data_IF_493631447315
#
_entry.id   IF_493631447315
#
_cell.length_a   1.000
_cell.length_b   1.000
_cell.length_c   1.000
_cell.angle_alpha   90.00
_cell.angle_beta   90.00
_cell.angle_gamma   90.00
#
_symmetry.space_group_name_H-M   'P 1'
#
loop_
_entity.id
_entity.type
_entity.pdbx_description
1 polymer ?
#
# COMPACT_ATOMS: atom_id res chain seq x y z
N UNK A 1 -2.60 20.23 -1.96
CA UNK A 1 -2.70 21.49 -2.22
C UNK A 1 -1.59 22.12 -3.37
N UNK A 2 -1.80 23.17 -4.01
CA UNK A 2 -1.04 23.46 -4.48
C UNK A 2 -1.26 25.04 -5.58
N UNK A 3 -0.38 25.35 -5.71
CA UNK A 3 -0.27 26.61 -6.74
C UNK A 3 0.01 26.25 -8.47
N UNK A 4 -0.72 26.99 -9.18
CA UNK A 4 0.10 27.01 -10.83
C UNK A 4 -0.82 27.87 -11.49
N UNK A 5 0.02 28.33 -12.66
CA UNK A 5 -1.18 28.86 -13.52
C UNK A 5 -1.38 27.98 -15.20
N UNK A 6 -2.28 27.78 -15.60
CA UNK A 6 -2.82 26.74 -16.30
C UNK A 6 -3.73 27.84 -17.51
N UNK A 7 -3.33 27.70 -18.68
CA UNK A 7 -4.09 27.87 -19.85
C UNK A 7 -4.86 27.09 -20.62
N UNK A 8 -6.36 26.39 -20.14
CA UNK A 8 -6.35 26.01 -20.83
C UNK A 8 -6.97 26.35 -22.28
N UNK A 9 -7.17 25.67 -23.36
CA UNK A 9 -8.02 25.95 -25.09
C UNK A 9 -8.81 24.63 -25.13
N UNK A 10 -9.94 25.33 -26.00
CA UNK A 10 -10.77 24.23 -26.55
C UNK A 10 -11.56 24.67 -27.56
N UNK A 11 -11.62 24.22 -28.42
CA UNK A 11 -11.87 24.84 -29.62
C UNK A 11 -12.98 23.74 -30.31
N UNK A 12 -13.80 24.13 -31.53
CA UNK A 12 -14.91 23.39 -31.71
C UNK A 12 -14.95 22.03 -32.85
N UNK A 13 -13.40 21.88 -32.74
CA UNK A 13 -13.29 20.74 -33.59
C UNK A 13 -13.20 19.32 -32.98
N UNK A 14 -13.16 20.36 -31.18
CA UNK A 14 -12.63 19.06 -30.05
C UNK A 14 -11.32 19.10 -29.17
N UNK A 15 -10.51 19.86 -30.35
CA UNK A 15 -9.06 19.71 -29.44
C UNK A 15 -8.89 20.49 -28.55
N UNK A 16 -8.49 19.51 -27.62
CA UNK A 16 -7.73 20.52 -26.18
C UNK A 16 -6.43 20.98 -25.99
N UNK A 17 -6.56 21.93 -25.34
CA UNK A 17 -4.29 22.30 -25.51
C UNK A 17 -4.68 22.75 -23.50
N UNK A 18 -4.02 22.44 -22.61
CA UNK A 18 -3.29 22.61 -21.29
C UNK A 18 -2.00 23.27 -21.53
N UNK A 19 -1.54 24.44 -21.14
CA UNK A 19 -0.31 24.98 -21.25
C UNK A 19 -0.06 25.78 -19.79
N UNK A 20 1.32 24.98 -19.06
CA UNK A 20 1.51 25.64 -17.44
C UNK A 20 2.06 24.90 -16.82
N UNK A 21 2.48 25.44 -15.40
CA UNK A 21 2.81 24.77 -14.43
C UNK A 21 2.10 24.40 -13.46
N UNK A 22 2.11 23.20 -12.18
CA UNK A 22 1.40 23.56 -10.86
C UNK A 22 2.32 22.53 -10.35
N UNK A 23 3.05 23.96 -9.27
CA UNK A 23 3.62 23.19 -7.88
C UNK A 23 2.63 22.56 -6.99
N UNK A 24 3.12 21.61 -6.30
CA UNK A 24 2.54 20.84 -5.65
C UNK A 24 3.44 21.59 -4.17
N UNK A 25 2.57 22.04 -2.94
CA UNK A 25 3.07 22.40 -1.88
C UNK A 25 2.72 21.61 -0.80
N UNK A 26 1.72 20.93 -0.81
CA UNK A 26 1.38 20.07 0.22
C UNK A 26 0.14 18.60 -0.35
N UNK A 27 0.80 17.51 -0.07
CA UNK A 27 -0.29 16.31 -0.38
C UNK A 27 0.49 14.79 -0.56
N UNK A 28 -0.45 13.82 -0.66
CA UNK A 28 -0.19 12.41 0.02
C UNK A 28 0.37 12.06 -1.33
N UNK A 29 1.23 10.86 -1.47
CA UNK A 29 1.13 9.91 -2.19
C UNK A 29 0.68 8.38 -1.54
N UNK A 30 -0.52 8.00 -1.83
CA UNK A 30 -0.55 6.30 -1.07
C UNK A 30 0.03 4.99 -2.11
N UNK A 31 0.98 4.32 -2.05
CA UNK A 31 1.77 3.43 -3.10
C UNK A 31 0.79 2.08 -1.92
N UNK A 32 0.35 2.00 -2.68
CA UNK A 32 -0.43 0.32 -2.66
C UNK A 32 0.87 -0.65 -2.93
N UNK A 33 1.64 -1.63 -2.35
CA UNK A 33 2.88 -2.77 -2.35
C UNK A 33 1.87 -3.79 -2.98
N UNK A 34 1.28 -4.44 -3.82
CA UNK A 34 0.44 -5.20 -4.15
C UNK A 34 -0.46 -6.25 -3.36
N UNK A 35 -1.23 -5.20 -2.23
CA UNK A 35 -2.05 -5.23 -1.48
C UNK A 35 -1.18 -5.82 -0.10
N UNK A 36 -0.42 -6.23 0.11
CA UNK A 36 0.19 -6.18 1.52
C UNK A 36 0.68 -5.13 2.01
N UNK A 37 0.60 -3.39 1.67
CA UNK A 37 1.30 -2.81 2.46
C UNK A 37 0.53 -1.19 1.65
N UNK A 38 -0.32 -0.43 2.61
CA UNK A 38 -0.45 1.08 2.62
C UNK A 38 0.47 1.74 2.82
N UNK A 39 1.35 1.93 2.17
CA UNK A 39 2.42 3.19 2.60
C UNK A 39 2.32 4.69 2.14
N UNK A 40 1.68 5.58 3.03
CA UNK A 40 1.38 7.02 2.78
C UNK A 40 2.79 7.89 2.14
N UNK A 41 3.34 8.59 1.54
CA UNK A 41 4.13 9.11 1.25
C UNK A 41 3.59 10.58 1.31
N UNK A 42 4.42 11.64 1.84
CA UNK A 42 4.56 12.91 1.62
C UNK A 42 4.73 13.75 0.47
N UNK A 43 4.11 14.65 -0.23
CA UNK A 43 4.57 15.12 -0.83
C UNK A 43 5.53 16.46 -0.37
N UNK A 44 7.21 16.43 -1.31
CA UNK A 44 7.90 17.27 -0.83
C UNK A 44 7.60 18.30 -1.61
N UNK A 45 7.54 19.75 -1.00
CA UNK A 45 7.72 21.13 -1.67
C UNK A 45 8.44 21.22 -2.63
N UNK A 46 8.57 21.43 -3.83
CA UNK A 46 9.09 22.37 -4.86
C UNK A 46 8.46 21.03 -6.31
N UNK A 47 7.85 19.69 -5.87
CA UNK A 47 7.54 19.31 -6.74
C UNK A 47 6.70 19.65 -7.81
N UNK A 48 6.60 19.41 -9.17
CA UNK A 48 5.82 20.55 -10.14
C UNK A 48 5.32 19.38 -11.55
N UNK A 49 4.22 19.67 -11.99
CA UNK A 49 3.52 19.32 -13.14
C UNK A 49 3.13 20.45 -14.05
N UNK A 50 4.17 20.21 -15.38
CA UNK A 50 3.87 20.75 -16.09
C UNK A 50 3.26 20.26 -17.47
N UNK A 51 2.56 21.11 -18.17
CA UNK A 51 1.76 20.65 -19.56
C UNK A 51 2.25 22.14 -20.91
N UNK A 52 2.52 21.58 -21.90
CA UNK A 52 2.71 21.76 -22.73
C UNK A 52 1.89 21.47 -24.18
N UNK A 53 0.96 21.98 -24.02
CA UNK A 53 -0.45 21.63 -24.88
C UNK A 53 -1.29 20.60 -24.53
N UNK A 54 -1.01 19.06 -24.90
CA UNK A 54 -2.00 17.96 -24.27
C UNK A 54 -2.29 17.90 -22.96
N UNK A 55 -3.23 17.50 -22.15
CA UNK A 55 -3.35 18.20 -21.16
C UNK A 55 -3.18 16.28 -20.45
N UNK A 56 -3.58 15.40 -21.21
CA UNK A 56 -2.87 14.14 -20.21
C UNK A 56 -1.31 13.53 -20.54
N UNK A 57 -0.76 14.71 -21.55
CA UNK A 57 0.43 14.27 -21.62
C UNK A 57 1.62 15.14 -20.70
N UNK A 58 1.31 15.74 -19.63
CA UNK A 58 1.99 16.19 -18.93
C UNK A 58 2.92 15.32 -18.02
N UNK A 59 4.35 16.70 -18.43
CA UNK A 59 5.61 16.50 -17.45
C UNK A 59 5.54 16.29 -16.35
N UNK A 60 5.64 15.25 -15.57
CA UNK A 60 6.19 15.08 -13.99
C UNK A 60 7.59 15.24 -13.24
N UNK A 61 7.83 16.34 -12.46
CA UNK A 61 8.65 15.96 -12.07
C UNK A 61 8.37 16.18 -10.32
N UNK A 62 7.89 15.07 -9.48
CA UNK A 62 7.70 15.04 -7.98
C UNK A 62 8.27 14.14 -7.68
N UNK A 63 8.05 14.56 -6.23
CA UNK A 63 9.51 13.60 -5.48
C UNK A 63 8.31 13.75 -3.66
N UNK A 64 7.88 12.83 -3.64
CA UNK A 64 7.28 11.69 -2.53
C UNK A 64 8.34 10.89 -1.48
N UNK A 65 7.99 11.58 -0.13
CA UNK A 65 9.12 10.63 1.18
C UNK A 65 8.28 10.12 2.47
N UNK A 66 8.69 9.02 2.89
CA UNK A 66 8.22 8.25 3.65
C UNK A 66 9.48 7.93 4.74
N UNK A 67 9.38 8.21 5.89
CA UNK A 67 10.04 8.20 7.06
C UNK A 67 10.34 6.30 7.61
N UNK A 68 10.74 6.10 7.64
CA UNK A 68 10.82 4.77 8.49
C UNK A 68 11.46 4.48 9.49
N UNK A 69 11.77 4.11 10.31
CA UNK A 69 12.49 3.48 11.82
C UNK A 69 13.04 2.71 11.65
N UNK A 70 14.23 2.05 11.15
CA UNK A 70 14.60 1.03 11.84
C UNK A 70 16.05 0.25 11.92
N UNK A 71 16.47 -0.73 12.26
CA UNK A 71 17.75 -0.67 12.26
C UNK A 71 18.99 -1.07 10.89
N UNK A 72 19.63 -0.26 10.88
CA UNK A 72 20.63 -0.55 9.92
C UNK A 72 21.44 -1.36 9.90
N UNK A 73 21.63 -2.87 10.79
CA UNK A 73 22.84 -3.54 10.78
C UNK A 73 22.36 -4.50 9.93
N UNK A 74 20.83 -4.80 9.15
CA UNK A 74 21.18 -5.56 8.05
C UNK A 74 21.51 -5.06 6.28
N UNK A 75 21.72 -3.51 6.52
CA UNK A 75 22.25 -2.82 5.65
C UNK A 75 23.17 -2.58 5.15
N UNK A 76 24.04 -3.40 6.40
CA UNK A 76 25.78 -2.99 6.16
C UNK A 76 26.14 -4.29 6.90
N UNK A 77 25.66 -5.60 7.56
CA UNK A 77 25.96 -6.77 7.97
C UNK A 77 26.39 -7.84 6.91
N UNK A 78 26.99 -7.73 5.62
CA UNK A 78 26.67 -8.41 4.96
C UNK A 78 28.41 -9.33 4.76
N UNK A 79 29.20 -9.62 4.07
CA UNK A 79 30.12 -10.52 4.38
C UNK A 79 31.44 -10.79 5.32
N UNK A 80 31.34 -9.42 5.95
CA UNK A 80 32.10 -9.17 7.10
C UNK A 80 31.79 -9.02 8.37
N UNK A 81 32.21 -9.95 9.28
CA UNK A 81 31.87 -10.20 10.68
C UNK A 81 32.37 -8.78 10.94
N UNK A 82 31.67 -7.84 12.18
CA UNK A 82 31.75 -6.71 12.22
C UNK A 82 31.93 -7.30 13.99
N UNK A 83 32.69 -6.10 14.49
CA UNK A 83 33.10 -6.05 16.10
C UNK A 83 31.60 -5.57 16.54
N UNK A 84 31.75 -6.71 17.95
CA UNK A 84 30.79 -6.70 18.78
C UNK A 84 30.06 -5.00 19.32
N UNK A 85 30.82 -4.45 19.30
CA UNK A 85 30.05 -2.91 19.57
C UNK A 85 29.54 -1.98 18.98
N UNK A 86 30.15 -2.54 17.53
CA UNK A 86 30.02 -1.49 16.18
C UNK A 86 28.56 -2.44 16.04
N UNK A 87 27.82 -4.30 16.48
CA UNK A 87 27.15 -4.47 15.80
C UNK A 87 26.39 -4.09 17.06
N UNK A 88 26.55 -3.40 17.94
CA UNK A 88 25.37 -3.20 19.13
C UNK A 88 25.21 -1.69 18.80
N UNK A 89 26.15 -1.12 18.45
CA UNK A 89 25.18 0.34 17.57
C UNK A 89 24.60 0.36 16.57
N UNK A 90 24.27 -0.77 15.45
CA UNK A 90 24.47 -0.89 14.42
C UNK A 90 22.62 -1.49 14.46
N UNK A 91 22.39 -1.78 15.46
CA UNK A 91 21.37 -2.72 16.14
C UNK A 91 19.89 -1.58 16.55
N UNK A 92 20.78 -0.22 16.95
CA UNK A 92 20.05 0.69 17.00
C UNK A 92 19.24 1.57 15.72
N UNK A 93 18.09 2.02 16.05
CA UNK A 93 17.01 2.38 14.88
C UNK A 93 17.81 3.44 14.61
N UNK A 94 17.37 3.77 13.18
CA UNK A 94 17.45 5.51 12.59
C UNK A 94 16.47 5.59 11.91
N UNK A 95 16.09 6.62 11.91
CA UNK A 95 15.08 7.44 10.67
C UNK A 95 15.49 7.46 9.39
N UNK A 96 15.59 6.13 8.87
CA UNK A 96 15.43 6.90 7.36
C UNK A 96 14.58 7.16 6.11
N UNK A 97 14.66 7.80 5.30
CA UNK A 97 13.82 8.53 4.53
C UNK A 97 14.16 7.70 3.22
N UNK A 98 12.55 7.43 2.95
CA UNK A 98 12.47 6.86 1.39
C UNK A 98 11.85 7.96 0.52
N UNK A 99 12.48 8.39 -0.38
CA UNK A 99 12.24 9.37 -1.45
C UNK A 99 11.66 8.26 -2.85
N UNK A 100 10.59 8.53 -3.11
CA UNK A 100 10.30 8.45 -4.93
C UNK A 100 10.38 9.72 -5.92
N UNK A 101 11.12 9.17 -6.91
CA UNK A 101 10.65 10.54 -7.48
C UNK A 101 10.17 9.88 -8.84
N UNK A 102 8.99 10.94 -9.03
CA UNK A 102 8.02 10.49 -10.47
C UNK A 102 8.20 11.38 -11.18
N UNK A 103 9.34 10.89 -12.56
CA UNK A 103 9.36 11.93 -13.67
C UNK A 103 8.95 11.36 -14.88
N UNK A 104 9.15 11.40 -16.40
CA UNK A 104 8.64 11.62 -17.41
C UNK A 104 7.39 11.71 -17.64
N UNK A 105 6.83 11.14 -18.11
CA UNK A 105 5.02 11.95 -18.96
C UNK A 105 3.98 11.05 -17.63
N UNK A 106 3.08 11.50 -17.47
CA UNK A 106 1.89 11.16 -17.11
C UNK A 106 1.34 9.73 -17.35
N UNK A 107 1.16 9.98 -19.24
CA UNK A 107 0.56 8.81 -19.55
C UNK A 107 1.76 7.39 -19.39
N UNK A 108 3.12 7.63 -18.78
CA UNK A 108 4.08 6.83 -18.96
C UNK A 108 5.23 7.24 -17.99
N UNK A 109 4.79 7.15 -16.74
CA UNK A 109 5.77 7.49 -15.31
C UNK A 109 6.68 7.22 -15.20
N UNK A 110 8.02 7.44 -14.96
CA UNK A 110 8.80 6.81 -14.47
C UNK A 110 9.01 6.87 -13.21
N UNK A 111 9.43 5.89 -12.68
CA UNK A 111 9.39 5.75 -11.40
C UNK A 111 10.80 5.79 -10.96
N UNK A 112 11.87 6.19 -9.55
CA UNK A 112 12.78 6.01 -9.00
C UNK A 112 12.96 6.26 -7.52
N UNK A 113 13.14 5.35 -7.10
CA UNK A 113 14.26 5.64 -5.51
C UNK A 113 14.63 6.04 -5.02
N UNK A 114 14.79 6.63 -3.81
CA UNK A 114 16.44 6.63 -3.14
C UNK A 114 16.32 6.87 -2.04
N UNK A 115 16.90 6.23 -0.94
CA UNK A 115 17.18 5.83 0.40
C UNK A 115 18.05 6.73 0.78
N UNK A 116 17.70 7.54 2.13
CA UNK A 116 18.49 8.60 2.30
C UNK A 116 18.62 8.95 4.02
N UNK A 117 19.26 9.45 4.21
CA UNK A 117 19.12 9.15 5.79
C UNK A 117 20.12 10.81 6.09
N UNK A 118 19.40 11.49 7.78
CA UNK A 118 19.69 12.68 7.83
C UNK A 118 21.34 12.52 8.31
N UNK A 119 22.20 13.69 7.97
CA UNK A 119 23.10 14.05 8.17
C UNK A 119 23.69 14.02 9.24
N UNK A 120 23.01 13.99 10.45
CA UNK A 120 23.79 13.88 11.67
C UNK A 120 23.78 12.64 12.19
N UNK A 121 23.19 11.38 11.32
CA UNK A 121 23.13 10.39 11.42
C UNK A 121 24.44 9.78 10.46
N UNK A 122 24.39 10.28 9.27
CA UNK A 122 25.33 9.63 8.27
C UNK A 122 26.72 10.22 8.83
N UNK A 123 27.22 11.24 9.64
CA UNK A 123 28.22 11.49 10.29
C UNK A 123 28.62 10.65 11.35
N UNK A 124 27.88 9.86 12.35
CA UNK A 124 27.60 9.43 13.12
C UNK A 124 27.82 7.58 12.63
N UNK A 125 27.05 7.16 11.97
CA UNK A 125 27.40 6.01 11.31
C UNK A 125 28.11 5.79 9.64
N UNK A 126 29.27 6.11 9.73
CA UNK A 126 30.05 6.10 8.36
C UNK A 126 30.16 4.83 7.64
N UNK A 127 29.10 3.49 8.18
CA UNK A 127 29.62 2.36 7.14
C UNK A 127 28.16 2.20 6.78
N UNK A 128 27.00 2.72 7.44
CA UNK A 128 25.98 3.05 6.68
C UNK A 128 25.55 4.03 5.55
N UNK A 129 26.71 5.31 6.08
CA UNK A 129 26.49 6.36 4.60
C UNK A 129 27.36 5.88 3.91
N UNK A 130 28.29 5.30 3.57
CA UNK A 130 29.14 4.63 2.50
C UNK A 130 27.89 3.49 1.82
N UNK A 131 27.06 2.71 2.43
CA UNK A 131 26.68 1.42 2.28
C UNK A 131 25.27 2.47 1.52
N UNK A 132 24.87 3.75 1.71
CA UNK A 132 23.68 4.65 1.32
C UNK A 132 24.36 4.77 -0.58
N UNK A 133 25.52 5.90 -0.12
CA UNK A 133 25.79 5.89 -1.17
C UNK A 133 26.45 5.16 -2.60
N UNK A 134 27.05 3.57 -1.96
CA UNK A 134 26.80 2.98 -3.05
C UNK A 134 25.54 2.28 -3.73
N UNK A 135 24.48 2.28 -3.06
CA UNK A 135 22.61 2.10 -3.52
C UNK A 135 22.43 3.19 -3.97
N UNK A 136 22.76 4.53 -4.07
CA UNK A 136 22.69 5.48 -5.27
C UNK A 136 22.99 5.46 -6.65
N UNK A 137 24.67 4.48 -6.57
CA UNK A 137 25.08 4.62 -7.81
C UNK A 137 23.75 3.69 -8.81
N UNK A 138 24.27 4.26 -10.31
CA UNK A 138 23.38 3.59 -11.19
C UNK A 138 23.35 2.33 -11.40
N UNK A 139 24.38 1.56 -11.01
CA UNK A 139 24.81 -0.19 -11.09
C UNK A 139 23.97 -0.57 -9.96
N UNK A 140 23.44 -0.33 -9.04
CA UNK A 140 22.98 -0.89 -7.64
C UNK A 140 21.29 -0.78 -7.80
N UNK A 141 20.64 0.10 -8.56
CA UNK A 141 19.50 0.26 -8.77
C UNK A 141 18.50 -0.89 -8.46
N UNK A 142 18.99 -2.27 -8.92
CA UNK A 142 17.83 -3.37 -8.50
C UNK A 142 18.28 -3.72 -6.90
N UNK A 143 19.01 -3.58 -6.73
CA UNK A 143 19.60 -3.91 -5.18
C UNK A 143 19.18 -2.59 -4.05
N UNK A 144 19.72 -1.09 -4.96
CA UNK A 144 18.72 -0.24 -3.83
C UNK A 144 16.95 -0.41 -3.66
N UNK A 145 16.21 -1.00 -5.06
CA UNK A 145 15.00 -1.23 -4.94
C UNK A 145 14.45 -2.81 -4.24
N UNK A 146 15.21 -3.43 -3.85
CA UNK A 146 15.28 -4.74 -3.22
C UNK A 146 15.52 -4.18 -1.43
N UNK A 147 16.38 -3.33 -1.21
CA UNK A 147 16.73 -2.82 0.06
C UNK A 147 15.16 -1.79 0.52
N UNK A 148 14.89 -0.88 -0.33
CA UNK A 148 13.60 -0.17 0.08
C UNK A 148 11.83 -0.77 -0.35
N UNK A 149 12.20 -2.03 -0.70
CA UNK A 149 10.69 -3.26 -0.59
C UNK A 149 11.05 -3.48 1.15
N UNK A 150 11.44 -3.74 0.92
CA UNK A 150 12.28 -4.05 2.56
C UNK A 150 12.07 -3.39 3.47
N UNK A 151 12.23 -2.34 3.52
CA UNK A 151 11.64 -0.82 4.00
C UNK A 151 9.67 -1.01 4.53
N UNK A 152 10.03 -0.87 2.85
CA UNK A 152 8.24 -0.46 2.81
C UNK A 152 7.42 -1.75 3.20
N UNK A 153 7.83 -2.99 3.17
CA UNK A 153 7.17 -4.32 3.66
C UNK A 153 7.29 -4.49 4.82
N UNK A 154 8.65 -4.89 5.23
CA UNK A 154 9.10 -5.69 6.28
C UNK A 154 9.44 -5.18 7.45
N UNK A 155 9.32 -3.06 6.88
CA UNK A 155 10.13 -2.23 8.06
C UNK A 155 11.46 -2.74 8.69
N UNK A 156 12.60 -3.57 7.71
CA UNK A 156 13.34 -3.68 7.83
C UNK A 156 14.39 -4.18 6.17
N UNK A 157 15.47 -3.58 6.61
CA UNK A 157 16.67 -4.25 5.26
C UNK A 157 16.90 -5.38 5.09
N UNK A 158 16.95 -5.94 3.68
CA UNK A 158 16.90 -7.14 3.48
C UNK A 158 18.66 -7.36 3.45
N UNK A 159 19.24 -8.77 4.38
CA UNK A 159 20.70 -9.09 4.59
C UNK A 159 21.26 -9.29 3.27
N UNK A 160 22.58 -9.30 2.88
CA UNK A 160 22.67 -10.00 1.78
C UNK A 160 22.98 -11.24 2.41
N UNK A 161 22.38 -12.14 2.53
CA UNK A 161 22.55 -13.45 3.10
C UNK A 161 23.32 -14.22 1.76
N UNK A 162 24.98 -14.18 1.98
CA UNK A 162 25.13 -15.58 1.05
C UNK A 162 24.77 -16.63 1.31
N UNK A 163 23.70 -17.34 0.48
CA UNK A 163 23.35 -18.57 0.00
C UNK A 163 22.40 -19.45 1.08
N UNK A 164 21.86 -18.99 2.59
CA UNK A 164 20.83 -19.05 3.20
C UNK A 164 19.56 -18.49 3.70
N UNK A 165 18.39 -18.86 3.25
CA UNK A 165 17.19 -18.70 3.20
C UNK A 165 16.47 -17.61 3.67
N UNK A 166 15.76 -16.89 2.91
CA UNK A 166 13.75 -17.02 3.51
C UNK A 166 13.32 -16.40 2.16
N UNK A 167 12.52 -17.02 1.62
CA UNK A 167 11.45 -16.31 0.83
C UNK A 167 10.95 -15.04 0.22
N UNK A 168 11.87 -14.06 1.33
CA UNK A 168 11.47 -12.56 1.29
C UNK A 168 12.50 -12.28 0.42
N UNK A 169 13.32 -12.87 -0.13
CA UNK A 169 14.50 -12.52 -0.66
C UNK A 169 14.02 -12.48 -2.08
N UNK A 170 13.30 -13.39 -2.52
CA UNK A 170 13.12 -13.79 -3.69
C UNK A 170 12.04 -13.35 -4.09
N UNK A 171 10.59 -12.45 -3.13
CA UNK A 171 10.02 -11.84 -3.26
C UNK A 171 10.25 -10.74 -3.50
N UNK A 172 11.08 -10.17 -3.12
CA UNK A 172 12.00 -8.46 -3.28
C UNK A 172 12.40 -8.75 -4.64
N UNK A 173 13.41 -9.91 -5.03
CA UNK A 173 13.79 -9.63 -6.26
C UNK A 173 12.87 -9.90 -7.60
N UNK A 174 12.03 -10.21 -7.27
CA UNK A 174 11.00 -10.72 -7.95
C UNK A 174 10.15 -8.98 -8.47
N UNK A 175 10.11 -8.62 -7.14
CA UNK A 175 9.08 -7.21 -7.24
C UNK A 175 10.51 -5.81 -8.21
N UNK A 176 11.63 -5.69 -7.77
CA UNK A 176 12.79 -4.82 -7.97
C UNK A 176 12.89 -5.27 -9.99
N UNK A 177 12.40 -6.48 -10.27
CA UNK A 177 12.58 -7.24 -11.17
C UNK A 177 11.70 -6.22 -12.48
N UNK A 178 10.27 -6.31 -11.65
CA UNK A 178 8.82 -5.62 -12.60
C UNK A 178 8.64 -4.63 -11.94
N UNK A 179 9.26 -3.70 -11.75
CA UNK A 179 9.32 -2.21 -11.21
C UNK A 179 9.11 -1.08 -12.46
N UNK A 180 9.33 -1.64 -13.48
CA UNK A 180 8.85 -1.40 -14.98
C UNK A 180 7.40 -2.04 -15.72
N UNK A 181 6.89 -1.46 -15.47
CA UNK A 181 5.82 -1.98 -16.56
C UNK A 181 5.14 -3.47 -16.55
N UNK A 182 4.41 -4.07 -15.26
CA UNK A 182 3.35 -4.97 -15.55
C UNK A 182 3.63 -6.18 -14.92
N UNK A 183 3.23 -6.91 -13.87
CA UNK A 183 2.60 -8.05 -13.09
C UNK A 183 1.25 -8.09 -13.83
N UNK A 184 1.59 -8.79 -15.22
CA UNK A 184 0.52 -9.78 -15.85
C UNK A 184 0.26 -10.70 -14.97
N UNK A 185 -0.74 -10.99 -14.82
CA UNK A 185 -1.42 -12.16 -13.73
C UNK A 185 -0.09 -13.52 -13.55
N UNK A 186 0.42 -13.76 -15.07
CA UNK A 186 0.92 -15.19 -15.32
C UNK A 186 1.99 -15.26 -14.46
N UNK A 187 2.83 -14.32 -14.15
CA UNK A 187 3.90 -14.49 -13.12
C UNK A 187 4.38 -14.81 -11.70
N UNK A 188 2.83 -14.28 -11.17
CA UNK A 188 2.55 -14.81 -9.67
C UNK A 188 1.93 -16.37 -10.46
N UNK A 189 1.27 -16.91 -11.47
CA UNK A 189 1.20 -18.33 -11.71
C UNK A 189 2.39 -19.30 -11.40
N UNK A 190 3.78 -18.59 -11.43
CA UNK A 190 4.85 -19.43 -11.35
C UNK A 190 5.42 -19.92 -10.12
N UNK A 191 5.34 -18.88 -9.10
CA UNK A 191 6.15 -19.17 -7.89
C UNK A 191 4.83 -19.63 -7.26
N UNK A 192 3.44 -20.23 -7.26
CA UNK A 192 2.43 -20.59 -7.08
C UNK A 192 2.13 -22.36 -7.71
N UNK A 193 2.78 -22.48 -9.01
CA UNK A 193 2.40 -23.35 -9.89
C UNK A 193 2.85 -24.50 -10.21
N UNK A 194 3.69 -24.91 -9.06
CA UNK A 194 4.52 -26.33 -9.46
C UNK A 194 3.98 -27.52 -8.64
N UNK A 195 3.40 -26.85 -7.48
CA UNK A 195 2.89 -28.28 -6.62
C UNK A 195 1.47 -28.52 -6.06
N UNK A 196 0.71 -27.11 -6.27
CA UNK A 196 -1.10 -27.30 -5.65
C UNK A 196 -1.60 -26.38 -6.40
N UNK A 197 -2.57 -27.37 -7.03
CA UNK A 197 -4.24 -26.29 -7.96
C UNK A 197 -4.62 -25.81 -7.05
N UNK A 198 -5.27 -25.24 -6.62
CA UNK A 198 -6.77 -24.37 -5.84
C UNK A 198 -5.99 -24.27 -4.09
N UNK A 199 -4.68 -23.58 -4.10
CA UNK A 199 -4.10 -22.89 -2.48
C UNK A 199 -4.18 -21.52 -2.88
N UNK A 200 -4.38 -20.65 -1.71
CA UNK A 200 -4.38 -19.47 -1.95
C UNK A 200 -3.77 -18.96 -0.45
N UNK A 201 -2.55 -18.32 -0.55
CA UNK A 201 -1.63 -18.01 0.47
C UNK A 201 -1.94 -16.41 1.31
N UNK A 202 -2.25 -16.25 1.96
CA UNK A 202 -2.12 -14.84 2.48
C UNK A 202 -1.13 -14.35 3.72
N UNK A 203 -0.70 -13.35 3.74
CA UNK A 203 0.11 -12.63 4.87
C UNK A 203 -0.09 -11.57 4.95
N UNK A 204 -0.07 -11.07 6.43
CA UNK A 204 -0.29 -9.76 7.04
C UNK A 204 0.55 -9.44 7.96
N UNK A 205 0.88 -8.43 8.60
CA UNK A 205 1.62 -7.68 9.58
C UNK A 205 1.05 -6.70 10.50
N UNK A 206 0.90 -6.95 11.72
CA UNK A 206 0.15 -6.19 12.36
C UNK A 206 1.63 -5.96 13.65
N UNK A 207 1.33 -4.35 14.38
CA UNK A 207 2.48 -4.36 15.60
C UNK A 207 1.61 -2.95 16.12
N UNK A 208 1.30 -3.58 17.11
CA UNK A 208 0.68 -3.18 18.74
C UNK A 208 1.18 -2.28 19.50
N UNK A 209 0.93 -1.53 20.19
CA UNK A 209 1.57 -0.92 21.16
C UNK A 209 0.85 -1.88 23.06
N UNK A 210 1.67 -2.59 23.27
CA UNK A 210 0.95 -3.29 24.70
C UNK A 210 1.75 -2.42 26.04
N UNK A 211 0.54 -2.45 26.71
CA UNK A 211 0.93 -1.62 28.05
C UNK A 211 1.07 -2.94 29.19
N UNK A 212 1.89 -3.10 29.97
CA UNK A 212 2.36 -3.69 31.23
C UNK A 212 2.76 -3.71 32.32
N UNK A 213 2.38 -3.81 33.02
CA UNK A 213 2.87 -2.93 34.64
C UNK A 213 3.70 -1.66 34.63
N UNK A 214 2.78 -0.86 33.59
CA UNK A 214 3.11 0.53 33.56
C UNK A 214 4.45 0.96 33.03
N UNK A 215 4.55 0.40 32.07
CA UNK A 215 5.59 0.43 30.43
C UNK A 215 4.82 -0.13 29.15
N UNK A 216 4.79 0.85 28.71
CA UNK A 216 4.62 0.57 27.22
C UNK A 216 5.31 -0.18 25.98
N UNK A 217 5.50 -1.57 25.75
CA UNK A 217 6.18 -1.59 24.65
C UNK A 217 5.43 -2.33 23.33
N UNK A 218 6.31 -2.10 21.81
CA UNK A 218 5.78 -2.25 20.86
C UNK A 218 5.91 -3.43 20.83
N UNK A 219 4.55 -4.73 20.01
CA UNK A 219 4.56 -6.05 20.07
C UNK A 219 4.55 -6.29 18.19
N UNK A 220 5.14 -6.88 17.64
CA UNK A 220 4.84 -7.50 16.28
C UNK A 220 4.76 -8.08 15.91
N UNK A 221 3.47 -9.35 15.77
CA UNK A 221 2.93 -9.91 15.15
C UNK A 221 2.81 -10.18 13.44
N UNK A 222 3.24 -11.27 13.22
CA UNK A 222 3.06 -11.97 11.45
C UNK A 222 1.98 -12.85 11.44
N UNK A 223 1.07 -12.60 10.93
CA UNK A 223 -0.07 -13.33 10.52
C UNK A 223 0.35 -14.06 9.28
N UNK A 224 -0.40 -15.30 9.13
CA UNK A 224 -0.66 -15.84 8.13
C UNK A 224 -1.75 -16.27 8.01
N UNK A 225 -2.26 -16.83 6.95
CA UNK A 225 -3.45 -17.43 6.48
C UNK A 225 -3.27 -18.44 5.02
N UNK A 226 -3.62 -19.30 5.31
CA UNK A 226 -3.55 -20.36 3.75
C UNK A 226 -4.82 -20.82 3.80
N UNK A 227 -5.30 -20.78 2.14
CA UNK A 227 -6.29 -21.38 2.28
C UNK A 227 -6.72 -22.38 1.14
N UNK A 228 -7.64 -22.96 0.96
CA UNK A 228 -7.76 -23.90 -0.34
C UNK A 228 -9.44 -23.84 -0.70
N UNK A 229 -9.63 -23.71 -1.76
CA UNK A 229 -10.74 -24.43 -2.33
C UNK A 229 -10.86 -25.53 -2.83
N UNK A 230 -12.13 -26.24 -2.44
CA UNK A 230 -12.41 -27.05 -3.36
C UNK A 230 -13.76 -27.43 -3.53
N UNK A 231 -14.28 -28.73 -4.39
CA UNK A 231 -15.72 -28.28 -4.98
C UNK A 231 -16.20 -27.24 -5.52
N UNK A 232 -15.31 -27.42 -7.12
CA UNK A 232 -15.85 -25.67 -7.88
C UNK A 232 -15.87 -24.46 -7.10
N UNK A 233 -14.99 -24.66 -6.57
CA UNK A 233 -14.72 -23.14 -5.23
C UNK A 233 -16.20 -23.08 -4.29
N UNK A 234 -16.79 -23.95 -3.83
CA UNK A 234 -17.97 -24.25 -3.18
C UNK A 234 -17.53 -24.45 -1.85
N UNK A 235 -16.69 -24.76 -1.25
CA UNK A 235 -16.43 -25.21 -0.46
C UNK A 235 -14.38 -24.79 -0.19
N UNK A 236 -14.45 -24.01 1.15
CA UNK A 236 -12.92 -22.76 1.23
C UNK A 236 -12.90 -23.72 2.40
N UNK A 237 -11.25 -24.34 2.90
CA UNK A 237 -10.69 -24.23 3.83
C UNK A 237 -10.08 -23.46 4.58
N UNK A 238 -10.23 -22.82 5.13
CA UNK A 238 -8.73 -21.59 6.15
C UNK A 238 -8.24 -22.12 7.03
N UNK A 239 -6.92 -21.96 7.42
CA UNK A 239 -6.26 -22.28 8.30
C UNK A 239 -5.15 -21.01 8.66
N UNK A 240 -5.23 -20.54 9.85
CA UNK A 240 -4.26 -19.32 10.10
C UNK A 240 -3.32 -19.26 11.08
N UNK A 241 -2.62 -18.55 11.86
CA UNK A 241 -2.53 -17.77 12.74
C UNK A 241 -1.22 -16.55 12.96
N UNK A 242 -0.91 -16.74 14.20
CA UNK A 242 0.65 -15.50 14.56
C UNK A 242 1.29 -15.92 14.86
N UNK A 243 2.17 -15.62 14.85
CA UNK A 243 3.95 -15.73 15.09
C UNK A 243 4.26 -14.15 15.53
N UNK A 244 4.30 -14.06 16.84
CA UNK A 244 5.64 -13.01 17.70
C UNK A 244 6.83 -12.90 16.77
N UNK A 245 6.95 -11.90 16.22
CA UNK A 245 8.26 -11.50 15.93
C UNK A 245 9.47 -10.84 16.98
N UNK A 246 8.95 -10.93 18.12
CA UNK A 246 9.80 -9.91 19.14
C UNK A 246 11.03 -10.81 19.91
N UNK A 247 12.14 -11.06 19.59
CA UNK A 247 13.19 -11.86 20.26
C UNK A 247 13.74 -10.71 20.99
N UNK A 248 13.26 -10.25 22.17
CA UNK A 248 14.09 -9.14 23.55
C UNK A 248 13.65 -10.34 24.72
N UNK A 249 13.93 -11.28 25.59
CA UNK A 249 14.69 -11.30 26.50
C UNK A 249 14.63 -12.90 27.19
N UNK A 250 15.82 -13.60 26.87
CA UNK A 250 15.79 -14.95 27.70
C UNK A 250 15.69 -14.93 29.22
N UNK A 251 14.42 -14.61 29.58
CA UNK A 251 14.36 -14.52 31.37
C UNK A 251 12.97 -14.80 31.48
N UNK A 252 11.97 -14.85 30.30
CA UNK A 252 10.71 -15.86 30.85
C UNK A 252 10.08 -17.00 30.37
N UNK A 253 10.49 -17.97 31.37
CA UNK A 253 9.96 -19.21 30.81
C UNK A 253 9.20 -19.82 29.54
N UNK A 254 9.52 -20.46 28.90
CA UNK A 254 9.01 -21.79 27.84
C UNK A 254 7.42 -21.32 28.06
N UNK A 255 7.01 -20.48 27.42
CA UNK A 255 5.53 -20.39 26.61
C UNK A 255 5.64 -20.54 25.80
N UNK A 256 5.73 -21.70 24.40
CA UNK A 256 5.65 -21.20 22.98
C UNK A 256 4.63 -20.54 22.61
N UNK A 257 4.93 -18.80 22.48
CA UNK A 257 3.73 -17.73 21.89
C UNK A 257 3.48 -18.42 20.38
N UNK A 258 3.37 -19.59 20.04
CA UNK A 258 2.69 -19.72 19.00
C UNK A 258 1.25 -19.87 19.19
N UNK A 259 0.36 -18.16 18.82
CA UNK A 259 -0.73 -17.85 18.79
C UNK A 259 -1.73 -19.56 18.55
N UNK A 260 -2.38 -19.60 19.57
CA UNK A 260 -2.87 -21.18 18.77
C UNK A 260 -3.57 -21.12 17.30
N UNK A 261 -3.50 -22.28 16.66
CA UNK A 261 -4.15 -22.36 15.23
C UNK A 261 -5.25 -21.89 14.56
N UNK A 262 -5.74 -21.09 14.30
CA UNK A 262 -6.99 -20.64 13.77
C UNK A 262 -7.36 -21.40 12.34
N UNK A 263 -8.89 -22.01 12.10
CA UNK A 263 -8.81 -22.40 11.43
C UNK A 263 -10.88 -21.98 10.90
N UNK A 264 -10.94 -22.04 9.59
CA UNK A 264 -12.61 -21.75 9.01
C UNK A 264 -12.23 -22.80 8.38
N UNK A 265 -13.44 -23.13 8.29
CA UNK A 265 -14.38 -23.58 7.04
C UNK A 265 -16.15 -23.19 6.35
N UNK A 266 -15.00 -22.93 5.53
CA UNK A 266 -16.51 -22.10 4.36
C UNK A 266 -17.00 -22.86 3.24
N UNK A 267 -18.74 -22.79 3.29
CA UNK A 267 -19.37 -23.16 2.69
C UNK A 267 -20.70 -22.42 1.41
N UNK A 268 -20.62 -22.32 0.27
CA UNK A 268 -20.94 -21.71 -0.70
C UNK A 268 -22.33 -22.74 -0.82
N UNK A 269 -23.55 -22.49 0.09
CA UNK A 269 -24.70 -22.83 -0.36
C UNK A 269 -25.31 -22.56 -1.32
N UNK A 270 -25.59 -21.35 -2.45
CA UNK A 270 -25.82 -20.88 -3.43
C UNK A 270 -24.45 -20.47 -4.35
N UNK A 271 -24.60 -21.28 -5.78
CA UNK A 271 -23.70 -21.10 -6.41
C UNK A 271 -23.13 -19.75 -6.83
N UNK A 272 -24.30 -18.35 -6.67
CA UNK A 272 -23.64 -17.67 -7.03
C UNK A 272 -23.10 -16.68 -5.46
N UNK A 273 -22.64 -17.52 -4.28
CA UNK A 273 -21.77 -17.10 -2.78
C UNK A 273 -23.12 -15.89 -2.27
N UNK A 274 -24.59 -16.07 -2.52
CA UNK A 274 -25.30 -15.00 -1.80
C UNK A 274 -25.27 -15.52 -0.24
N UNK A 275 -25.43 -17.05 -0.09
CA UNK A 275 -25.59 -17.84 1.00
C UNK A 275 -24.54 -18.74 1.26
N UNK A 276 -23.68 -18.16 2.25
CA UNK A 276 -22.52 -19.13 2.85
C UNK A 276 -22.84 -19.46 4.25
N UNK A 277 -22.33 -20.64 4.73
CA UNK A 277 -22.35 -21.22 6.28
C UNK A 277 -20.74 -21.12 6.59
N UNK A 278 -20.36 -20.61 7.71
CA UNK A 278 -18.89 -20.59 8.12
C UNK A 278 -18.89 -21.20 9.68
N UNK A 279 -18.22 -22.35 9.62
CA UNK A 279 -17.53 -22.86 10.81
C UNK A 279 -16.13 -22.50 11.17
N UNK A 280 -16.10 -21.58 12.57
CA UNK A 280 -14.78 -21.22 12.62
C UNK A 280 -14.30 -21.45 13.78
N UNK A 281 -12.86 -21.30 14.52
CA UNK A 281 -12.04 -21.36 15.67
C UNK A 281 -11.03 -19.82 15.07
N UNK A 282 -11.48 -19.25 16.13
CA UNK A 282 -10.48 -17.81 16.03
C UNK A 282 -9.85 -17.63 16.99
N UNK A 283 -8.90 -16.69 17.45
CA UNK A 283 -8.30 -16.43 19.15
C UNK A 283 -8.16 -15.19 18.49
N UNK A 284 -8.82 -14.05 19.98
CA UNK A 284 -8.43 -13.02 19.56
C UNK A 284 -8.08 -12.55 21.36
N UNK A 285 -7.40 -11.49 20.85
CA UNK A 285 -6.35 -11.04 21.87
C UNK A 285 -7.21 -9.60 23.16
N UNK A 286 -7.57 -9.82 24.13
CA UNK A 286 -8.61 -8.82 24.94
C UNK A 286 -7.19 -8.24 25.79
N UNK A 287 -7.07 -7.13 26.28
CA UNK A 287 -6.18 -6.19 26.91
C UNK A 287 -6.57 -6.18 28.52
N UNK A 288 -7.88 -6.47 28.81
CA UNK A 288 -8.54 -6.83 29.71
C UNK A 288 -8.46 -8.61 30.60
N UNK A 289 -9.26 -9.47 29.16
CA UNK A 289 -9.39 -10.64 29.46
C UNK A 289 -8.23 -11.38 29.31
N UNK A 290 -7.06 -11.04 28.13
CA UNK A 290 -6.56 -12.05 28.04
C UNK A 290 -6.32 -12.88 26.61
N UNK A 291 -6.12 -14.11 26.01
CA UNK A 291 -6.44 -14.95 24.94
C UNK A 291 -7.84 -15.30 25.27
N UNK A 292 -8.67 -14.78 24.41
CA UNK A 292 -10.13 -15.19 24.47
C UNK A 292 -10.19 -16.02 22.76
N UNK A 293 -10.20 -17.21 22.78
CA UNK A 293 -10.34 -18.00 21.93
C UNK A 293 -12.53 -18.12 21.72
N UNK A 294 -12.40 -17.82 20.22
CA UNK A 294 -14.27 -17.93 19.91
C UNK A 294 -14.12 -19.36 18.85
N UNK A 295 -15.10 -20.14 18.93
CA UNK A 295 -15.66 -21.00 18.17
C UNK A 295 -16.77 -20.78 17.58
N UNK A 296 -17.77 -20.93 16.46
CA UNK A 296 -18.74 -20.57 16.64
C UNK A 296 -19.14 -21.28 14.87
N UNK A 297 -20.60 -21.36 14.73
CA UNK A 297 -20.96 -21.17 13.57
C UNK A 297 -21.85 -20.06 13.10
N UNK A 298 -21.06 -19.52 11.53
CA UNK A 298 -21.91 -18.15 11.37
C UNK A 298 -22.84 -18.77 10.02
N UNK A 299 -24.08 -17.80 9.79
CA UNK A 299 -24.53 -17.88 8.34
C UNK A 299 -24.60 -16.74 7.52
N UNK A 300 -24.27 -16.79 6.75
CA UNK A 300 -23.78 -15.08 6.01
C UNK A 300 -24.86 -14.87 4.53
N UNK A 301 -25.57 -14.18 4.78
CA UNK A 301 -26.24 -13.34 3.50
C UNK A 301 -25.50 -12.53 3.03
N UNK A 302 -25.17 -12.40 1.54
CA UNK A 302 -24.73 -11.29 0.78
C UNK A 302 -25.46 -10.83 -0.17
N UNK A 303 -25.68 -9.60 -0.51
CA UNK A 303 -26.81 -9.00 -1.72
C UNK A 303 -26.51 -7.46 -2.18
N UNK A 304 -25.79 -7.37 -3.52
CA UNK A 304 -25.61 -6.49 -4.18
C UNK A 304 -26.56 -5.66 -4.36
N UNK A 305 -26.29 -4.00 -4.35
CA UNK A 305 -27.43 -3.81 -5.01
C UNK A 305 -27.25 -2.33 -5.81
N UNK A 306 -27.45 -3.14 -7.22
CA UNK A 306 -26.95 -1.96 -8.39
C UNK A 306 -28.04 -1.15 -8.34
N UNK A 307 -27.91 0.20 -8.49
CA UNK A 307 -28.90 1.67 -8.43
C UNK A 307 -29.72 1.15 -9.60
N UNK A 308 -30.85 0.61 -9.52
CA UNK A 308 -31.53 0.51 -10.82
C UNK A 308 -31.60 1.97 -11.80
N UNK A 309 -31.13 1.61 -12.91
CA UNK A 309 -31.54 2.44 -14.27
C UNK A 309 -32.29 3.48 -14.15
N UNK A 310 -33.77 2.58 -13.50
CA UNK A 310 -34.77 4.39 -12.96
C UNK A 310 -33.98 5.28 -11.79
N UNK A 311 -32.97 5.02 -11.17
CA UNK A 311 -32.38 5.86 -10.01
C UNK A 311 -31.58 6.93 -10.90
N UNK A 312 -30.58 5.77 -11.82
CA UNK A 312 -29.22 6.95 -12.60
C UNK A 312 -30.41 7.81 -13.61
N UNK A 313 -31.43 7.58 -14.20
CA UNK A 313 -32.48 8.81 -14.72
C UNK A 313 -33.10 9.87 -14.48
N UNK A 314 -33.85 9.25 -13.22
CA UNK A 314 -34.22 10.10 -12.43
C UNK A 314 -32.82 11.72 -11.83
N UNK A 315 -32.03 11.13 -11.80
CA UNK A 315 -30.75 11.86 -11.59
C UNK A 315 -29.76 12.74 -12.59
N UNK A 316 -30.18 12.02 -14.11
CA UNK A 316 -29.77 12.70 -15.21
C UNK A 316 -31.30 13.75 -15.51
N UNK A 317 -32.40 13.14 -15.42
CA UNK A 317 -33.93 14.11 -15.80
C UNK A 317 -33.53 15.46 -14.30
N UNK A 318 -33.44 15.56 -13.53
CA UNK A 318 -33.28 16.48 -12.30
C UNK A 318 -32.24 17.41 -13.03
N UNK A 319 -30.91 17.00 -13.16
CA UNK A 319 -29.41 17.84 -13.57
C UNK A 319 -29.96 18.57 -14.95
N UNK A 320 -30.90 18.02 -15.95
CA UNK A 320 -31.29 18.58 -17.19
C UNK A 320 -32.39 19.76 -16.53
N UNK A 321 -32.94 19.64 -15.66
CA UNK A 321 -33.88 20.37 -15.43
C UNK A 321 -33.29 21.91 -14.69
N UNK A 322 -32.20 21.95 -14.20
CA UNK A 322 -31.89 22.85 -13.29
C UNK A 322 -31.02 23.95 -14.46
N UNK A 323 -30.72 23.60 -15.79
CA UNK A 323 -29.96 24.56 -16.79
C UNK A 323 -30.76 25.23 -17.65
N UNK A 324 -32.22 25.16 -17.61
CA UNK A 324 -32.89 25.49 -18.70
C UNK A 324 -33.50 27.48 -18.02
N UNK A 325 -33.11 28.52 -19.37
CA UNK A 325 -33.03 29.43 -19.14
C UNK A 325 -35.14 29.94 -18.82
N UNK A 326 -34.99 30.25 -17.74
CA UNK A 326 -36.74 31.37 -17.82
C UNK A 326 -36.45 31.95 -18.67
N UNK A 327 -38.17 31.99 -19.47
CA UNK A 327 -38.11 32.90 -20.75
C UNK A 327 -38.22 34.07 -20.02
N UNK A 328 -38.18 34.88 -20.99
CA UNK A 328 -38.02 36.74 -20.98
C UNK A 328 -39.47 36.69 -21.02
N UNK A 329 -39.86 37.39 -20.22
CA UNK A 329 -41.20 38.54 -20.00
C UNK A 329 -40.92 39.55 -20.41
N UNK A 330 -40.11 39.87 -21.08
CA UNK A 330 -40.82 42.02 -21.65
C UNK A 330 -40.88 41.71 -23.17
N UNK A 331 -42.02 42.06 -23.73
CA UNK A 331 -42.35 42.93 -24.55
C UNK A 331 -44.29 43.45 -25.08
N UNK A 332 -44.61 44.71 -24.24
CA UNK A 332 -45.26 45.57 -24.28
C UNK A 332 -46.46 45.38 -25.49
N UNK A 333 -47.87 45.77 -24.69
CA UNK A 333 -48.78 46.98 -25.34
C UNK A 333 -49.19 46.87 -26.82
N UNK A 334 -50.79 47.39 -27.28
CA UNK A 334 -51.47 48.17 -26.18
C UNK A 334 -53.04 48.14 -26.33
N UNK A 335 -53.83 48.53 -25.62
CA UNK A 335 -55.15 48.87 -25.47
C UNK A 335 -56.62 48.33 -25.28
N UNK A 336 -57.12 48.70 -24.21
CA UNK A 336 -58.71 49.03 -24.59
C UNK A 336 -59.03 49.96 -23.12
N UNK A 337 -59.59 51.26 -23.86
CA UNK A 337 -60.56 51.68 -22.81
C UNK A 337 -61.92 51.32 -22.99
N UNK A 338 -62.71 52.26 -21.99
CA UNK A 338 -64.10 51.58 -21.61
C UNK A 338 -64.38 50.56 -20.60
N UNK A 339 -65.24 51.06 -19.25
CA UNK A 339 -66.00 52.25 -18.83
C UNK A 339 -66.28 51.83 -17.24
N UNK A 340 -66.55 52.54 -16.29
CA UNK A 340 -67.36 52.65 -14.95
C UNK A 340 -66.60 53.16 -14.07
#
# INVERSE_FOLDING_TARGET
>A
RGSGDLAFQYDAAGNMALNGSFEVVEGGYTLEFYGLVHKRFDMVKGSSITWSGDPVKAGLDLTALYRSTTAPYALVSGSESLPEEEQNRLKKPLPFDVLIHFGGRMDDPELTFTLDLDDQYRRRFPMVDGRLEALDQPGSKEELERQVFGLLVLNSFIQDAGNETVAASDLATSAARNSMNGLLTDQLNKLTGRYLKGVDISVGMYTYDQSSGGRTFQRTSLDYKVSKRLLNDRLTFEVGGAVDMDDQNDQVNNVANTRAAEYAILYDVTPDGRFQLRGFHENSYDLYDGEITRSGVAFMFTREFRMSAREAAHEEARKRNEGAPRPDEDEQDPGKREDE
#
